data_IF_015636084314
#
_entry.id   IF_015636084314
#
_cell.length_a   1.000
_cell.length_b   1.000
_cell.length_c   1.000
_cell.angle_alpha   90.00
_cell.angle_beta   90.00
_cell.angle_gamma   90.00
#
_symmetry.space_group_name_H-M   'P 1'
#
loop_
_entity.id
_entity.type
_entity.pdbx_description
1 polymer ?
#
# COMPACT_ATOMS: atom_id res chain seq x y z
N UNK A 1 22.80 -6.96 32.24
CA UNK A 1 22.34 -7.71 30.82
C UNK A 1 20.84 -7.76 30.91
N UNK A 2 20.21 -6.68 30.03
CA UNK A 2 18.68 -7.24 29.71
C UNK A 2 18.83 -8.13 28.58
N UNK A 3 17.98 -9.88 28.35
CA UNK A 3 17.72 -10.52 27.64
C UNK A 3 16.80 -9.64 26.55
N UNK A 4 17.25 -9.83 25.31
CA UNK A 4 16.15 -9.11 24.28
C UNK A 4 15.70 -10.40 23.67
N UNK A 5 14.30 -10.69 23.24
CA UNK A 5 13.62 -11.33 22.74
C UNK A 5 12.93 -11.01 21.55
N UNK A 6 13.18 -9.33 21.42
CA UNK A 6 12.54 -9.10 20.32
C UNK A 6 13.19 -9.29 18.43
N UNK A 7 12.71 -8.93 17.41
CA UNK A 7 14.08 -8.68 16.43
C UNK A 7 13.03 -7.09 16.04
N UNK A 8 14.45 -6.30 15.67
CA UNK A 8 14.14 -4.67 14.67
C UNK A 8 14.25 -5.30 13.42
N UNK A 9 14.41 -6.39 12.71
CA UNK A 9 14.19 -6.50 11.35
C UNK A 9 13.58 -8.34 10.87
N UNK A 10 12.88 -8.20 10.34
CA UNK A 10 11.92 -9.95 9.96
C UNK A 10 11.99 -9.67 8.19
N UNK A 11 12.07 -10.99 7.58
CA UNK A 11 12.24 -11.23 6.21
C UNK A 11 11.12 -12.52 6.70
N UNK A 12 9.83 -12.51 5.75
CA UNK A 12 8.78 -13.48 5.55
C UNK A 12 8.60 -14.12 4.15
N UNK A 13 8.88 -15.32 3.58
CA UNK A 13 8.37 -15.84 2.89
C UNK A 13 7.43 -16.35 2.53
N UNK A 14 6.09 -16.45 2.21
CA UNK A 14 4.89 -16.32 2.15
C UNK A 14 4.37 -18.10 1.08
N UNK A 15 3.32 -18.72 1.38
CA UNK A 15 2.64 -19.32 0.38
C UNK A 15 1.42 -19.14 0.52
N UNK A 16 0.54 -18.42 -0.72
CA UNK A 16 -0.59 -18.02 -0.75
C UNK A 16 -1.75 -18.80 -1.52
N UNK A 17 -2.02 -19.82 -0.55
CA UNK A 17 -2.70 -21.01 -1.73
C UNK A 17 -1.87 -21.81 -2.57
N UNK A 18 -1.84 -22.15 -3.57
CA UNK A 18 -1.49 -23.06 -4.20
C UNK A 18 -0.56 -22.30 -5.55
N UNK A 19 -1.18 -21.47 -6.07
CA UNK A 19 -0.50 -20.47 -6.93
C UNK A 19 0.15 -19.34 -6.94
N UNK A 20 -0.01 -18.95 -6.14
CA UNK A 20 0.36 -17.18 -5.23
C UNK A 20 1.95 -17.58 -4.40
N UNK A 21 2.45 -16.76 -4.44
CA UNK A 21 4.15 -16.65 -3.54
C UNK A 21 4.08 -15.25 -2.83
N UNK A 22 4.69 -14.82 -1.83
CA UNK A 22 4.47 -13.72 -1.37
C UNK A 22 6.01 -13.76 -0.27
N UNK A 23 6.25 -12.55 -0.55
CA UNK A 23 7.45 -11.87 0.43
C UNK A 23 6.94 -10.95 1.47
N UNK A 24 7.04 -10.20 2.99
CA UNK A 24 7.23 -9.36 3.93
C UNK A 24 8.33 -9.65 4.50
N UNK A 25 8.72 -7.81 4.51
CA UNK A 25 9.52 -7.69 5.23
C UNK A 25 9.39 -6.38 6.18
N UNK A 26 9.78 -6.43 7.48
CA UNK A 26 9.76 -5.21 7.96
C UNK A 26 10.66 -4.94 8.76
N UNK A 27 10.50 -3.77 9.01
CA UNK A 27 12.31 -3.20 10.08
C UNK A 27 11.90 -1.91 10.73
N UNK A 28 12.73 -1.98 11.58
CA UNK A 28 12.75 -0.40 12.40
C UNK A 28 14.11 -0.28 12.42
N UNK A 29 15.07 -0.65 11.66
CA UNK A 29 16.15 -0.04 11.09
C UNK A 29 16.44 0.33 9.91
N UNK A 30 15.78 0.67 9.21
CA UNK A 30 15.98 1.16 7.67
C UNK A 30 15.73 2.28 7.92
N UNK A 31 17.48 3.16 7.47
CA UNK A 31 17.46 4.33 7.79
C UNK A 31 17.08 5.09 6.81
N UNK A 32 17.02 6.44 7.12
CA UNK A 32 15.72 7.40 6.25
C UNK A 32 14.35 6.75 5.51
N UNK A 33 13.82 5.73 5.90
CA UNK A 33 12.31 5.93 6.22
C UNK A 33 11.49 5.94 7.43
N UNK A 34 10.44 6.94 6.99
CA UNK A 34 9.79 7.13 8.14
C UNK A 34 8.28 6.43 8.37
N UNK A 35 7.89 6.11 7.13
CA UNK A 35 6.79 5.44 7.57
C UNK A 35 6.05 4.34 6.76
N UNK A 36 7.06 4.18 5.68
CA UNK A 36 6.81 3.25 4.40
C UNK A 36 6.06 2.00 4.84
N UNK A 37 4.92 2.03 4.80
CA UNK A 37 3.88 1.05 4.46
C UNK A 37 3.97 0.61 3.34
N UNK A 38 4.44 0.25 2.50
CA UNK A 38 4.02 -0.41 0.99
C UNK A 38 3.89 -2.03 0.59
N UNK A 39 3.10 -2.07 -0.32
CA UNK A 39 2.69 -3.79 -1.09
C UNK A 39 2.61 -3.57 -2.47
N UNK A 40 2.86 -4.36 -3.10
CA UNK A 40 2.58 -4.51 -4.30
C UNK A 40 2.44 -6.24 -4.99
N UNK A 41 1.17 -6.24 -5.42
CA UNK A 41 0.46 -6.98 -6.42
C UNK A 41 0.94 -7.70 -7.54
N UNK A 42 1.36 -8.60 -7.85
CA UNK A 42 1.52 -8.67 -9.55
C UNK A 42 0.31 -10.30 -10.16
N UNK A 43 -0.45 -10.01 -10.98
CA UNK A 43 -1.13 -10.74 -11.63
C UNK A 43 -0.08 -11.17 -13.36
N UNK A 44 -1.19 -11.97 -13.96
CA UNK A 44 -0.69 -12.62 -14.94
C UNK A 44 -0.67 -11.24 -16.16
N UNK A 45 -1.68 -10.60 -15.89
CA UNK A 45 -1.70 -9.33 -16.71
C UNK A 45 -0.95 -8.20 -16.25
N UNK A 46 -1.33 -7.78 -15.03
CA UNK A 46 -1.37 -6.54 -14.41
C UNK A 46 -0.94 -6.39 -13.31
N UNK A 47 -0.15 -5.13 -12.99
CA UNK A 47 0.16 -5.75 -11.36
C UNK A 47 -0.08 -3.83 -10.78
N UNK A 48 -0.49 -3.44 -9.40
CA UNK A 48 -0.76 -2.56 -8.63
C UNK A 48 0.46 -2.70 -7.45
N UNK A 49 0.92 -1.00 -6.96
CA UNK A 49 1.43 -0.94 -6.70
C UNK A 49 1.50 0.53 -5.87
N UNK A 50 1.46 -0.05 -4.14
CA UNK A 50 1.52 1.38 -3.12
C UNK A 50 1.71 2.08 -2.70
N UNK A 51 1.92 3.15 -1.70
CA UNK A 51 3.12 3.25 -0.66
C UNK A 51 2.00 4.46 0.25
N UNK A 52 2.72 4.44 1.59
CA UNK A 52 1.71 5.15 2.24
C UNK A 52 2.56 6.39 2.58
N UNK A 53 3.56 6.56 1.77
CA UNK A 53 4.63 7.88 2.02
C UNK A 53 4.41 8.74 0.70
N UNK A 54 2.94 8.36 -0.09
CA UNK A 54 2.88 8.46 -1.69
C UNK A 54 1.09 8.10 -1.08
N UNK A 55 0.23 8.39 -0.84
CA UNK A 55 -0.63 7.97 -0.12
C UNK A 55 -1.88 7.90 -1.39
N UNK A 56 -2.08 9.54 -2.21
CA UNK A 56 -2.58 9.53 -3.20
C UNK A 56 -2.44 9.02 -4.45
N UNK A 57 -1.55 8.25 -4.21
CA UNK A 57 -0.69 7.82 -5.89
C UNK A 57 -1.01 5.89 -5.82
N UNK A 58 -1.61 5.21 -6.46
CA UNK A 58 -1.66 3.83 -7.35
C UNK A 58 -1.15 3.89 -8.61
N UNK A 59 0.70 3.47 -8.25
CA UNK A 59 0.37 2.47 -9.41
C UNK A 59 0.36 1.35 -10.05
N UNK A 60 -0.24 1.87 -11.14
CA UNK A 60 -0.91 0.42 -12.08
C UNK A 60 0.03 -0.09 -13.30
N UNK A 61 0.73 -1.26 -13.27
CA UNK A 61 1.70 -1.91 -14.34
C UNK A 61 0.96 -2.68 -15.24
N UNK A 62 1.30 -2.71 -16.31
CA UNK A 62 0.77 -3.34 -17.69
C UNK A 62 1.68 -4.20 -18.29
N UNK A 63 1.78 -5.58 -18.51
CA UNK A 63 2.11 -6.12 -19.22
C UNK A 63 2.52 -5.97 -21.01
N UNK A 64 1.68 -5.47 -21.26
CA UNK A 64 1.96 -5.07 -22.84
C UNK A 64 1.26 -3.11 -23.37
N UNK A 65 0.79 -2.88 -22.29
CA UNK A 65 0.52 -1.12 -22.07
C UNK A 65 1.83 -0.68 -21.38
N UNK A 66 1.70 0.61 -21.85
CA UNK A 66 2.29 1.54 -20.78
C UNK A 66 1.49 1.79 -19.30
N UNK A 67 2.88 1.65 -18.14
CA UNK A 67 2.05 2.28 -16.95
C UNK A 67 1.43 3.43 -16.71
N UNK A 68 0.91 3.43 -15.43
CA UNK A 68 0.20 4.45 -14.91
C UNK A 68 0.19 4.88 -13.45
N UNK A 69 -0.58 6.15 -13.84
CA UNK A 69 -0.02 6.46 -12.08
C UNK A 69 -1.96 6.84 -12.06
N UNK A 70 -2.50 6.11 -10.93
CA UNK A 70 -3.70 6.85 -10.88
C UNK A 70 -3.69 7.65 -9.56
N UNK A 71 -3.81 9.00 -9.57
CA UNK A 71 -4.17 9.81 -8.31
C UNK A 71 -5.64 9.47 -8.18
N UNK A 72 -5.17 9.79 -6.61
CA UNK A 72 -6.75 9.86 -5.90
C UNK A 72 -7.82 10.91 -6.03
N UNK A 73 -8.88 10.69 -7.02
CA UNK A 73 -9.99 11.36 -7.15
C UNK A 73 -11.22 9.99 -7.20
N UNK A 74 -12.12 10.52 -6.55
CA UNK A 74 -13.31 9.60 -5.72
C UNK A 74 -13.74 9.18 -7.06
N UNK A 75 -14.11 10.60 -7.98
CA UNK A 75 -15.20 10.18 -9.58
C UNK A 75 -14.23 9.11 -10.58
N UNK A 76 -12.93 8.52 -10.27
CA UNK A 76 -12.27 7.32 -11.30
C UNK A 76 -12.04 6.43 -10.00
N UNK A 77 -12.20 6.69 -8.76
CA UNK A 77 -12.46 5.45 -7.92
C UNK A 77 -13.57 4.44 -8.34
N UNK A 78 -12.93 2.97 -8.32
CA UNK A 78 -14.30 2.07 -8.74
C UNK A 78 -14.74 1.39 -7.54
N UNK A 79 -16.44 1.35 -7.37
CA UNK A 79 -17.39 1.29 -6.31
C UNK A 79 -17.51 1.49 -5.52
N UNK A 80 -17.28 0.69 -3.82
CA UNK A 80 -17.23 1.30 -2.72
C UNK A 80 -16.08 2.35 -2.37
N UNK A 81 -15.22 1.83 -3.08
CA UNK A 81 -13.71 2.46 -3.14
C UNK A 81 -13.77 4.11 -2.95
N UNK A 82 -14.72 4.46 -3.93
CA UNK A 82 -14.99 5.94 -3.77
C UNK A 82 -15.62 6.42 -2.67
N UNK A 83 -16.13 5.72 -1.96
CA UNK A 83 -16.16 6.53 -0.41
C UNK A 83 -15.57 6.64 0.86
N UNK A 84 -14.06 6.11 0.45
CA UNK A 84 -13.35 6.26 0.97
C UNK A 84 -12.56 7.35 0.89
N UNK A 85 -12.85 8.49 -0.26
CA UNK A 85 -12.28 9.82 -0.26
C UNK A 85 -13.00 11.03 -0.49
N UNK A 86 -12.64 11.58 1.11
CA UNK A 86 -13.98 12.16 1.31
C UNK A 86 -13.47 13.72 0.45
N UNK A 87 -11.90 13.70 0.39
CA UNK A 87 -12.17 15.09 -0.47
C UNK A 87 -11.92 14.91 -2.06
N UNK A 88 -12.21 15.92 -2.57
CA UNK A 88 -12.02 16.05 -4.49
C UNK A 88 -10.91 15.38 -4.83
N UNK A 89 -10.73 14.93 -5.95
CA UNK A 89 -9.26 15.28 -6.86
C UNK A 89 -8.40 16.52 -6.47
N UNK A 90 -7.14 16.41 -6.44
CA UNK A 90 -6.27 17.18 -6.04
C UNK A 90 -6.01 17.94 -4.69
N UNK A 91 -6.77 17.29 -3.72
CA UNK A 91 -6.53 17.48 -2.02
C UNK A 91 -6.39 15.58 -1.43
N UNK A 92 -5.25 15.98 -0.99
CA UNK A 92 -4.22 15.06 -0.14
C UNK A 92 -5.29 14.29 0.75
N UNK A 93 -5.37 13.55 0.66
CA UNK A 93 -5.85 12.74 1.93
C UNK A 93 -4.36 11.52 2.57
N UNK A 94 -4.73 11.30 3.92
CA UNK A 94 -3.33 10.43 4.46
C UNK A 94 -3.74 9.86 5.86
N UNK A 95 -2.88 9.67 6.51
CA UNK A 95 -2.68 8.86 7.58
C UNK A 95 -3.78 8.91 8.81
N UNK A 96 -3.85 10.73 9.20
CA UNK A 96 -4.73 11.03 9.82
C UNK A 96 -6.80 10.89 9.45
N UNK A 97 -6.55 10.62 8.01
CA UNK A 97 -8.11 10.15 7.23
C UNK A 97 -8.10 8.65 7.29
N UNK A 98 -7.12 8.24 7.64
CA UNK A 98 -7.26 6.62 7.92
C UNK A 98 -8.16 6.47 8.87
N UNK A 99 -7.83 6.96 9.77
CA UNK A 99 -8.75 6.53 11.51
C UNK A 99 -10.25 7.56 11.51
N UNK A 100 -10.11 8.54 10.88
CA UNK A 100 -11.72 8.93 10.16
C UNK A 100 -12.33 7.74 9.73
N UNK A 101 -11.81 7.18 8.20
CA UNK A 101 -12.58 6.14 7.68
C UNK A 101 -12.92 4.88 8.27
N UNK A 102 -12.22 4.51 9.54
CA UNK A 102 -11.97 3.35 10.18
C UNK A 102 -13.06 3.32 11.23
N UNK A 103 -13.19 4.38 12.18
CA UNK A 103 -14.53 4.59 13.17
C UNK A 103 -15.52 4.97 11.96
N UNK A 104 -15.67 5.77 11.05
CA UNK A 104 -16.78 6.01 10.44
C UNK A 104 -17.74 4.65 9.55
N UNK A 105 -17.13 3.74 9.33
CA UNK A 105 -17.56 2.11 8.60
C UNK A 105 -17.10 1.25 9.65
#
# INVERSE_FOLDING_TARGET
>A
EVKIESEDFASVLLKLGDRARGAFTVSQISAGRKNRFAFEIFGTKSSAAWNQEQPDELWLGHRNDPNRVIVKDPSLLLGRAAGYADLPGGHSEGYDDTFKQTFRR
#
